data_IF_749516521110
#
_entry.id   IF_749516521110
#
_cell.length_a   1.000
_cell.length_b   1.000
_cell.length_c   1.000
_cell.angle_alpha   90.00
_cell.angle_beta   90.00
_cell.angle_gamma   90.00
#
_symmetry.space_group_name_H-M   'P 1'
#
loop_
_entity.id
_entity.type
_entity.pdbx_description
1 polymer ?
#
# COMPACT_ATOMS: atom_id res chain seq x y z
N UNK A 1 -51.58 -14.06 40.96
CA UNK A 1 -50.55 -14.48 39.83
C UNK A 1 -50.04 -13.73 39.30
N UNK A 2 -48.37 -13.80 39.34
CA UNK A 2 -47.83 -12.34 38.89
C UNK A 2 -47.13 -12.71 37.97
N UNK A 3 -47.43 -12.30 36.51
CA UNK A 3 -46.97 -12.46 35.67
C UNK A 3 -45.52 -11.31 35.42
N UNK A 4 -44.13 -12.63 35.21
CA UNK A 4 -42.89 -11.71 35.34
C UNK A 4 -42.76 -11.52 33.17
N UNK A 5 -42.41 -10.10 33.25
CA UNK A 5 -42.29 -9.63 31.57
C UNK A 5 -41.16 -9.92 32.08
N UNK A 6 -40.15 -10.84 31.08
CA UNK A 6 -38.81 -10.93 31.00
C UNK A 6 -38.19 -9.80 29.93
N UNK A 7 -37.82 -8.30 30.09
CA UNK A 7 -37.29 -7.69 29.24
C UNK A 7 -35.67 -8.14 28.45
N UNK A 8 -36.26 -8.35 27.66
CA UNK A 8 -34.84 -9.07 26.92
C UNK A 8 -34.26 -7.99 25.89
N UNK A 9 -33.11 -7.57 26.90
CA UNK A 9 -32.56 -6.50 26.33
C UNK A 9 -31.32 -7.03 25.27
N UNK A 10 -31.30 -6.39 23.87
CA UNK A 10 -31.28 -7.24 22.93
C UNK A 10 -29.74 -6.46 23.18
N UNK A 11 -28.90 -6.48 23.42
CA UNK A 11 -27.29 -5.46 23.11
C UNK A 11 -26.77 -5.83 21.88
N UNK A 12 -27.45 -4.68 20.88
CA UNK A 12 -26.45 -4.93 19.76
C UNK A 12 -25.04 -4.50 19.60
N UNK A 13 -24.13 -5.68 19.80
CA UNK A 13 -23.11 -5.17 19.83
C UNK A 13 -22.33 -4.56 18.06
N UNK A 14 -22.75 -3.11 18.14
CA UNK A 14 -22.22 -2.83 17.39
C UNK A 14 -20.89 -2.94 16.93
N UNK A 15 -20.70 -3.88 16.02
CA UNK A 15 -19.01 -4.48 15.67
C UNK A 15 -18.77 -2.35 14.59
N UNK A 16 -17.98 -1.97 15.48
CA UNK A 16 -16.92 -0.99 14.72
C UNK A 16 -16.66 -1.44 13.82
N UNK A 17 -17.40 -1.31 12.31
CA UNK A 17 -16.68 -1.58 10.93
C UNK A 17 -15.78 -0.07 10.53
N UNK A 18 -14.51 -0.99 11.47
CA UNK A 18 -13.01 0.37 10.60
C UNK A 18 -13.66 0.27 9.06
N UNK A 19 -14.74 1.01 8.26
CA UNK A 19 -14.45 0.91 7.00
C UNK A 19 -12.94 1.81 6.75
N UNK A 20 -12.36 1.01 5.71
CA UNK A 20 -10.55 1.35 5.55
C UNK A 20 -10.92 2.61 4.43
N UNK A 21 -10.99 3.68 5.49
CA UNK A 21 -10.56 4.72 4.76
C UNK A 21 -9.18 5.02 4.16
N UNK A 22 -8.81 3.86 3.16
CA UNK A 22 -7.70 3.45 3.25
C UNK A 22 -6.39 4.40 2.48
N UNK A 23 -6.80 5.37 1.65
CA UNK A 23 -5.95 6.69 1.54
C UNK A 23 -5.65 8.25 2.49
N UNK A 24 -6.64 7.73 3.33
CA UNK A 24 -6.70 9.63 3.92
C UNK A 24 -5.08 9.61 5.17
N UNK A 25 -4.61 8.28 5.71
CA UNK A 25 -3.56 8.13 6.46
C UNK A 25 -2.06 8.72 5.88
N UNK A 26 -2.32 8.79 4.31
CA UNK A 26 -0.61 8.99 2.85
C UNK A 26 -1.13 10.17 2.27
N UNK A 27 0.05 11.34 2.44
CA UNK A 27 -0.16 11.92 1.59
C UNK A 27 0.16 11.99 0.11
N UNK A 28 -1.11 11.61 -0.58
CA UNK A 28 -1.20 11.57 -2.10
C UNK A 28 -0.46 12.76 -2.83
N UNK A 29 -0.24 13.83 -2.17
CA UNK A 29 0.12 14.80 -3.30
C UNK A 29 1.89 14.74 -3.11
N UNK A 30 2.32 14.18 -2.13
CA UNK A 30 3.51 13.82 -1.97
C UNK A 30 4.42 12.58 -2.56
N UNK A 31 5.58 12.59 -3.21
CA UNK A 31 6.18 11.91 -3.75
C UNK A 31 7.64 12.00 -3.26
N UNK A 32 7.89 10.57 -2.30
CA UNK A 32 9.40 9.79 -1.70
C UNK A 32 10.05 9.03 -2.46
N UNK A 33 11.33 9.36 -2.47
CA UNK A 33 11.73 8.01 -2.97
C UNK A 33 12.76 7.29 -1.82
N UNK A 34 12.58 6.37 -1.94
CA UNK A 34 13.37 5.52 -0.80
C UNK A 34 14.24 4.42 -1.46
N UNK A 35 15.71 4.01 -1.06
CA UNK A 35 16.21 3.18 -1.79
C UNK A 35 16.39 2.35 -0.30
N UNK A 36 16.09 0.67 -1.11
CA UNK A 36 16.59 -0.43 0.42
C UNK A 36 16.25 -1.75 0.02
N UNK A 37 17.00 -2.47 0.76
CA UNK A 37 16.86 -3.97 0.50
C UNK A 37 15.13 -4.82 1.10
N UNK A 38 14.87 -5.41 -0.11
CA UNK A 38 13.49 -6.23 -0.17
C UNK A 38 13.94 -7.18 1.43
N UNK A 39 13.00 -6.80 2.18
CA UNK A 39 12.93 -8.37 2.98
C UNK A 39 11.74 -8.62 2.84
N UNK A 40 10.76 -8.29 2.46
CA UNK A 40 9.51 -9.60 2.23
C UNK A 40 8.50 -8.82 1.11
N UNK A 41 7.61 -9.59 0.28
CA UNK A 41 6.45 -8.99 -0.99
C UNK A 41 5.82 -10.50 -0.82
N UNK A 42 4.40 -9.63 -0.02
CA UNK A 42 3.56 -10.13 0.29
C UNK A 42 2.31 -10.13 -1.23
N UNK A 43 1.88 -10.99 -1.44
CA UNK A 43 1.16 -10.91 -3.05
C UNK A 43 -0.65 -11.12 -2.17
N UNK A 44 -1.57 -10.80 -1.77
CA UNK A 44 -2.31 -11.34 -1.37
C UNK A 44 -3.85 -9.98 -1.46
N UNK A 45 -4.77 -10.34 -0.95
CA UNK A 45 -6.28 -9.24 -1.25
C UNK A 45 -6.47 -8.69 0.40
N UNK A 46 -6.64 -7.49 0.79
CA UNK A 46 -7.29 -6.69 -0.80
C UNK A 46 -5.90 -5.91 -1.32
N UNK A 47 -4.49 -6.02 -0.47
CA UNK A 47 -3.99 -4.73 -0.91
C UNK A 47 -2.44 -5.72 -0.45
N UNK A 48 -1.76 -5.87 -1.71
CA UNK A 48 -0.05 -6.30 -1.58
C UNK A 48 0.82 -5.27 -0.93
N UNK A 49 1.33 -5.89 -0.40
CA UNK A 49 2.60 -5.57 0.52
C UNK A 49 4.15 -5.50 0.62
N UNK A 50 4.68 -4.49 0.46
CA UNK A 50 6.20 -4.57 0.25
C UNK A 50 7.23 -4.29 1.50
N UNK A 51 7.88 -5.13 1.94
CA UNK A 51 8.76 -4.77 3.54
C UNK A 51 9.99 -4.12 2.33
N UNK A 52 10.52 -3.05 3.06
CA UNK A 52 12.14 -2.77 3.47
C UNK A 52 13.47 -2.31 4.57
N UNK A 53 14.21 -2.90 4.37
CA UNK A 53 15.23 -2.35 4.86
C UNK A 53 16.09 -1.15 4.05
N UNK A 54 15.70 -0.51 5.02
CA UNK A 54 16.05 1.55 4.44
C UNK A 54 17.60 1.56 5.27
N UNK A 55 18.65 2.12 5.07
CA UNK A 55 19.31 3.22 5.72
C UNK A 55 18.97 4.47 5.64
N UNK A 56 19.10 4.63 6.55
CA UNK A 56 18.99 6.12 7.44
C UNK A 56 19.87 7.41 7.01
N UNK A 57 20.50 8.44 7.36
CA UNK A 57 21.29 9.39 6.98
C UNK A 57 22.69 9.06 7.84
N UNK A 58 22.19 8.19 9.12
CA UNK A 58 23.06 7.60 10.22
C UNK A 58 23.42 6.85 9.90
N UNK A 59 23.08 6.05 8.43
CA UNK A 59 23.77 4.67 8.27
C UNK A 59 22.65 3.79 9.33
N UNK A 60 21.94 3.97 9.46
CA UNK A 60 20.55 3.19 10.88
C UNK A 60 19.36 2.38 9.97
N UNK A 61 19.05 1.10 10.14
CA UNK A 61 18.22 0.50 9.55
C UNK A 61 17.18 1.28 9.84
N UNK A 62 15.95 1.38 9.14
CA UNK A 62 14.62 1.82 9.34
C UNK A 62 13.53 0.75 8.17
N UNK A 63 13.03 -0.12 9.19
CA UNK A 63 11.67 -0.90 8.43
C UNK A 63 10.84 -0.15 7.93
N UNK A 64 10.91 0.04 6.31
CA UNK A 64 9.24 0.59 6.09
C UNK A 64 7.90 -0.74 5.42
N UNK A 65 7.00 -0.37 5.56
CA UNK A 65 6.34 -0.98 4.92
C UNK A 65 5.04 -0.35 4.05
N UNK A 66 5.00 -0.68 2.76
CA UNK A 66 4.42 -0.03 1.75
C UNK A 66 3.26 -1.25 1.35
N UNK A 67 2.05 -0.33 1.56
CA UNK A 67 0.48 -0.89 1.06
C UNK A 67 0.42 -0.32 -0.51
N UNK A 68 0.53 -1.85 -1.79
CA UNK A 68 0.18 -1.53 -2.76
C UNK A 68 -1.29 -1.59 -3.09
N UNK A 69 -1.62 -1.93 -4.55
CA UNK A 69 -2.91 -2.85 -5.12
C UNK A 69 -2.61 -3.96 -4.75
N UNK A 70 -4.11 -4.72 -5.42
CA UNK A 70 -4.62 -5.55 -4.95
C UNK A 70 -3.89 -6.44 -6.42
N UNK A 71 -3.44 -7.94 -6.16
CA UNK A 71 -3.13 -8.64 -6.90
C UNK A 71 -3.33 -8.36 -8.44
N UNK A 72 -4.89 -8.11 -8.79
CA UNK A 72 -5.51 -8.20 -10.06
C UNK A 72 -5.24 -6.73 -10.51
N UNK A 73 -4.93 -5.87 -9.62
CA UNK A 73 -4.56 -4.83 -10.41
C UNK A 73 -3.09 -4.73 -11.11
N UNK A 74 -2.42 -4.83 -9.97
CA UNK A 74 -0.86 -5.22 -9.88
C UNK A 74 -0.88 -6.05 -11.12
N UNK A 75 -1.38 -7.06 -11.65
CA UNK A 75 -1.14 -8.40 -12.60
C UNK A 75 -1.28 -7.90 -13.82
N UNK A 76 -2.24 -6.47 -13.94
CA UNK A 76 -2.80 -5.80 -15.26
C UNK A 76 -1.32 -4.62 -15.56
N UNK A 77 -1.33 -3.86 -14.25
CA UNK A 77 0.37 -3.28 -14.65
C UNK A 77 1.96 -4.50 -14.60
N UNK A 78 1.60 -5.36 -14.76
CA UNK A 78 2.73 -6.16 -15.10
C UNK A 78 3.57 -6.66 -14.23
N UNK A 79 2.79 -7.13 -12.94
CA UNK A 79 3.71 -7.43 -12.02
C UNK A 79 3.11 -9.02 -11.56
N UNK A 80 4.10 -9.64 -11.04
CA UNK A 80 3.48 -11.17 -10.92
C UNK A 80 4.11 -11.25 -9.13
N UNK A 81 3.64 -12.44 -8.45
CA UNK A 81 3.66 -12.70 -7.15
C UNK A 81 5.71 -13.26 -6.81
N UNK A 82 5.81 -13.63 -8.02
CA UNK A 82 7.88 -13.29 -7.97
C UNK A 82 7.98 -12.07 -8.60
N UNK A 83 7.72 -11.18 -8.64
CA UNK A 83 8.46 -9.80 -8.81
C UNK A 83 9.55 -9.11 -8.13
N UNK A 84 9.07 -9.33 -6.95
CA UNK A 84 9.79 -8.97 -5.85
C UNK A 84 10.57 -10.46 -4.71
N UNK A 85 11.89 -10.06 -4.62
CA UNK A 85 12.28 -11.40 -3.66
C UNK A 85 12.94 -10.97 -2.17
N UNK A 86 13.10 -11.42 -1.27
CA UNK A 86 13.85 -11.03 0.12
C UNK A 86 15.58 -10.57 -0.71
N UNK A 87 15.89 -9.56 -0.16
CA UNK A 87 17.60 -9.28 -1.04
C UNK A 87 17.30 -8.39 -2.53
N UNK A 88 16.49 -8.41 -2.71
CA UNK A 88 16.65 -7.25 -3.76
C UNK A 88 16.87 -5.64 -3.66
N UNK A 89 17.43 -5.02 -4.12
CA UNK A 89 17.96 -3.80 -4.02
C UNK A 89 16.77 -2.77 -5.65
N UNK A 90 16.46 -2.07 -4.42
CA UNK A 90 15.01 -1.44 -5.50
C UNK A 90 15.18 0.19 -4.81
N UNK A 91 14.74 1.09 -5.71
CA UNK A 91 14.16 2.10 -5.11
C UNK A 91 12.67 2.00 -5.47
N UNK A 92 11.89 2.79 -4.49
CA UNK A 92 10.30 2.84 -4.08
C UNK A 92 10.28 4.38 -4.71
N UNK A 93 9.50 5.15 -5.25
CA UNK A 93 8.14 6.37 -5.24
C UNK A 93 7.13 5.92 -4.53
N UNK A 94 7.14 6.41 -3.35
CA UNK A 94 5.83 6.11 -2.98
C UNK A 94 5.10 7.49 -2.41
N UNK A 95 3.73 7.75 -1.65
CA UNK A 95 3.46 8.47 -0.64
C UNK A 95 3.60 8.41 0.51
N UNK A 96 4.37 9.12 1.24
CA UNK A 96 4.74 8.66 2.94
C UNK A 96 3.43 8.88 3.63
N UNK A 97 3.38 8.22 4.57
CA UNK A 97 2.29 8.67 5.88
C UNK A 97 2.41 9.86 6.43
N UNK A 98 0.93 10.61 6.44
CA UNK A 98 1.20 12.07 7.20
C UNK A 98 1.46 12.15 8.54
N UNK A 99 1.44 11.54 9.47
CA UNK A 99 2.03 10.66 10.56
C UNK A 99 3.84 10.87 10.58
N UNK A 100 4.67 10.66 9.51
CA UNK A 100 5.65 10.71 9.63
C UNK A 100 6.52 9.11 9.82
N UNK A 101 5.44 7.87 10.08
CA UNK A 101 5.72 6.89 10.35
C UNK A 101 6.49 6.20 9.64
N UNK A 102 7.67 5.29 9.14
CA UNK A 102 8.15 4.57 8.25
C UNK A 102 7.44 3.59 7.27
N UNK A 103 5.86 4.00 7.18
CA UNK A 103 4.76 3.57 6.46
C UNK A 103 4.41 4.72 5.26
N UNK A 104 4.38 3.83 4.01
CA UNK A 104 3.73 4.02 2.63
C UNK A 104 2.33 3.46 1.98
N UNK A 105 2.18 4.52 1.04
CA UNK A 105 1.08 3.53 -0.05
C UNK A 105 1.83 3.81 -1.70
N UNK A 106 1.94 3.13 -2.14
CA UNK A 106 2.04 3.13 -3.55
C UNK A 106 1.10 2.08 -4.63
N UNK A 107 0.30 3.25 -4.83
CA UNK A 107 -0.68 2.63 -5.51
C UNK A 107 -1.68 3.44 -6.75
N UNK A 108 -2.71 3.10 -7.02
CA UNK A 108 -3.97 3.99 -7.88
C UNK A 108 -3.87 5.38 -7.24
N UNK A 109 -4.39 5.62 -6.23
CA UNK A 109 -4.36 7.14 -5.47
C UNK A 109 -3.29 7.45 -5.83
N UNK A 110 -1.55 7.13 -6.38
CA UNK A 110 -0.56 8.21 -6.24
C UNK A 110 0.06 7.67 -7.90
N UNK A 111 -0.38 8.76 -8.68
CA UNK A 111 0.12 8.87 -10.04
C UNK A 111 1.27 8.90 -9.60
N UNK A 112 2.32 8.13 -10.60
CA UNK A 112 3.83 8.04 -10.80
C UNK A 112 4.68 7.70 -9.23
N UNK A 113 3.68 6.70 -8.51
CA UNK A 113 4.55 5.58 -7.87
C UNK A 113 5.01 4.77 -8.54
N UNK A 114 6.15 4.17 -8.18
CA UNK A 114 7.15 2.73 -9.21
C UNK A 114 7.90 2.20 -8.60
N UNK A 115 8.39 0.76 -8.83
CA UNK A 115 9.44 0.60 -8.34
C UNK A 115 10.74 0.74 -9.20
N UNK A 116 11.89 0.90 -9.03
CA UNK A 116 12.97 1.08 -9.99
C UNK A 116 13.56 -0.26 -9.57
N UNK A 117 14.39 -1.32 -10.23
CA UNK A 117 15.42 -2.00 -9.78
C UNK A 117 16.76 -1.48 -9.90
N UNK A 118 17.86 -2.50 -9.74
CA UNK A 118 19.15 -2.11 -9.85
C UNK A 118 19.77 -2.13 -11.31
N UNK A 119 19.06 -2.73 -12.19
CA UNK A 119 19.07 -2.75 -13.58
C UNK A 119 18.84 -1.67 -14.51
N UNK A 120 17.97 -1.14 -13.58
CA UNK A 120 17.11 0.01 -14.08
C UNK A 120 15.82 -0.34 -15.02
N UNK A 121 15.38 -1.54 -14.78
CA UNK A 121 14.09 -1.92 -15.02
C UNK A 121 12.79 -0.91 -13.93
N UNK A 122 12.20 -0.54 -14.65
CA UNK A 122 10.78 -0.28 -13.94
C UNK A 122 9.18 -0.91 -13.70
N UNK A 123 8.87 -0.71 -12.75
CA UNK A 123 7.12 -1.39 -12.74
C UNK A 123 6.56 -0.47 -11.76
N UNK A 124 5.54 0.51 -12.65
CA UNK A 124 4.34 1.09 -12.05
C UNK A 124 3.48 0.07 -11.27
N UNK A 125 2.58 0.93 -10.34
CA UNK A 125 1.76 0.05 -9.58
C UNK A 125 0.50 0.21 -9.72
N UNK A 126 0.07 1.10 -11.26
CA UNK A 126 -1.11 0.99 -11.96
C UNK A 126 -1.16 1.13 -13.62
N UNK A 127 -2.20 0.59 -14.22
CA UNK A 127 -2.02 0.34 -15.19
C UNK A 127 -2.11 1.49 -15.98
N UNK A 128 -0.84 1.94 -16.96
CA UNK A 128 -0.88 3.06 -17.59
C UNK A 128 -2.23 2.94 -18.86
N UNK A 129 -2.53 2.37 -19.47
CA UNK A 129 -3.91 2.50 -19.81
C UNK A 129 -5.18 2.89 -19.33
N UNK A 130 -5.07 3.46 -17.96
CA UNK A 130 -5.89 3.83 -17.58
C UNK A 130 -5.61 5.23 -17.48
N UNK A 131 -4.51 5.74 -16.95
CA UNK A 131 -4.07 6.86 -16.70
C UNK A 131 -4.07 8.22 -18.38
N UNK A 132 -3.85 7.25 -19.21
CA UNK A 132 -4.24 8.05 -21.04
C UNK A 132 -5.84 7.96 -20.64
N UNK A 133 -7.10 7.30 -20.72
CA UNK A 133 -8.08 7.22 -20.38
C UNK A 133 -8.60 8.89 -19.60
N UNK A 134 -8.09 9.85 -18.30
CA UNK A 134 -8.00 10.35 -17.81
C UNK A 134 -7.88 11.59 -18.17
N UNK A 135 -6.60 11.42 -18.68
CA UNK A 135 -6.24 12.61 -19.38
C UNK A 135 -6.75 13.15 -21.11
N UNK A 136 -7.69 12.48 -22.03
CA UNK A 136 -8.26 12.57 -22.77
C UNK A 136 -9.15 13.01 -22.65
N UNK A 137 -10.31 12.94 -21.67
CA UNK A 137 -11.32 13.30 -21.32
C UNK A 137 -11.52 14.96 -20.65
N UNK A 138 -10.59 15.69 -20.81
CA UNK A 138 -10.73 17.09 -20.32
C UNK A 138 -10.53 17.82 -21.60
#
# INVERSE_FOLDING_TARGET
MKKCARFLVLLVAASVLFAHHGNTAYDETARVRIKGAVTEFIWTNPHSQIYLDVKDSSGKVVHWGVETNSPGILTRAGWTRRALKAGDQITIILCPAKNGQPVAYAGSGGPGTKVIFADGRELDFTDKTVDKAVDTAK
#
